data_IF_070101501510
#
_entry.id   IF_070101501510
#
_cell.length_a   1.000
_cell.length_b   1.000
_cell.length_c   1.000
_cell.angle_alpha   90.00
_cell.angle_beta   90.00
_cell.angle_gamma   90.00
#
_symmetry.space_group_name_H-M   'P 1'
#
loop_
_entity.id
_entity.type
_entity.pdbx_description
1 polymer ?
#
# COMPACT_ATOMS: atom_id res chain seq x y z
N UNK A 1 -1.99 -7.02 -10.66
CA UNK A 1 -1.47 -6.83 -9.11
C UNK A 1 -2.22 -6.24 -8.75
N UNK A 2 -2.74 -5.65 -7.63
CA UNK A 2 -3.92 -5.10 -7.13
C UNK A 2 -2.96 -5.38 -5.10
N UNK A 3 -2.42 -3.66 -4.40
CA UNK A 3 -2.52 -4.25 -2.98
C UNK A 3 -3.42 -3.32 -2.34
N UNK A 4 -3.95 -3.90 -1.33
CA UNK A 4 -4.76 -3.29 -0.40
C UNK A 4 -4.43 -2.58 0.12
N UNK A 5 -4.02 -1.46 0.12
CA UNK A 5 -3.05 -0.42 1.14
C UNK A 5 -4.14 0.03 2.20
N UNK A 6 -5.98 0.00 1.70
CA UNK A 6 -7.30 0.54 2.94
C UNK A 6 -7.10 -0.42 3.46
N UNK A 7 -6.87 -2.09 3.30
CA UNK A 7 -6.99 -3.02 4.87
C UNK A 7 -6.03 -2.81 5.12
N UNK A 8 -4.47 -3.02 4.65
CA UNK A 8 -3.31 -2.57 5.50
C UNK A 8 -3.13 -1.70 6.45
N UNK A 9 -3.28 0.00 6.16
CA UNK A 9 -3.41 0.87 6.93
C UNK A 9 -5.02 0.56 8.34
N UNK A 10 -5.56 0.06 7.79
CA UNK A 10 -6.69 -0.74 9.35
C UNK A 10 -5.86 -1.36 10.26
N UNK A 11 -5.37 -2.91 9.88
CA UNK A 11 -4.90 -3.28 10.77
C UNK A 11 -4.07 -3.26 11.16
N UNK A 12 -3.61 -2.11 10.68
CA UNK A 12 -2.22 -1.61 11.32
C UNK A 12 -2.49 -0.43 12.41
N UNK A 13 -3.97 0.04 12.64
CA UNK A 13 -4.02 1.01 13.13
C UNK A 13 -3.60 2.66 13.09
N UNK A 14 -3.72 2.67 11.61
CA UNK A 14 -2.71 3.60 10.88
C UNK A 14 -3.53 4.26 9.91
N UNK A 15 -3.45 5.94 10.14
CA UNK A 15 -4.32 7.00 9.20
C UNK A 15 -3.63 6.87 8.30
N UNK A 16 -4.14 7.97 6.83
CA UNK A 16 -3.30 8.66 5.62
C UNK A 16 -2.49 9.76 6.35
N UNK A 17 -3.35 9.83 7.64
CA UNK A 17 -2.74 11.76 7.85
C UNK A 17 -1.81 10.83 9.20
N UNK A 18 -1.59 10.24 9.82
CA UNK A 18 -0.78 9.74 10.79
C UNK A 18 0.55 8.92 9.92
N UNK A 19 0.27 8.66 8.70
CA UNK A 19 1.57 8.01 7.67
C UNK A 19 2.26 9.43 7.17
N UNK A 20 1.42 10.53 6.83
CA UNK A 20 1.91 11.46 6.56
C UNK A 20 3.04 12.13 7.44
N UNK A 21 2.35 12.39 8.81
CA UNK A 21 2.77 12.94 9.79
C UNK A 21 4.14 12.55 10.31
N UNK A 22 4.31 11.13 10.22
CA UNK A 22 5.96 10.36 10.72
C UNK A 22 6.66 10.20 9.93
N UNK A 23 6.17 10.27 8.61
CA UNK A 23 7.38 9.99 7.10
C UNK A 23 7.98 11.06 6.88
N UNK A 24 6.97 12.14 7.49
CA UNK A 24 7.47 13.42 6.77
C UNK A 24 7.06 14.06 4.96
N UNK A 25 6.01 12.87 4.36
CA UNK A 25 5.43 13.46 3.37
C UNK A 25 4.28 13.90 3.36
N UNK A 26 3.99 14.55 2.68
CA UNK A 26 2.83 15.51 2.38
C UNK A 26 1.40 15.17 2.12
N UNK A 27 0.73 15.08 2.81
CA UNK A 27 -0.93 14.02 3.22
C UNK A 27 -1.72 14.50 1.74
N UNK A 28 -1.54 15.39 0.85
CA UNK A 28 -2.17 15.31 0.40
C UNK A 28 -1.77 14.31 -1.32
N UNK A 29 -0.50 14.06 -1.03
CA UNK A 29 0.66 13.23 -1.74
C UNK A 29 0.18 12.01 -1.36
N UNK A 30 0.24 11.17 -0.21
CA UNK A 30 0.13 10.50 0.03
C UNK A 30 -1.69 9.50 0.43
N UNK A 31 -2.53 10.70 -0.04
CA UNK A 31 -3.89 10.76 -0.08
C UNK A 31 -4.37 10.39 -1.37
N UNK A 32 -3.59 11.27 -2.50
CA UNK A 32 -3.68 10.61 -3.74
C UNK A 32 -3.39 9.30 -4.35
N UNK A 33 -2.22 9.17 -3.96
CA UNK A 33 -1.43 7.92 -3.91
C UNK A 33 -2.27 6.60 -3.49
N UNK A 34 -2.79 6.86 -2.18
CA UNK A 34 -3.28 5.44 -1.44
C UNK A 34 -4.45 5.45 -2.16
N UNK A 35 -4.99 6.17 -2.65
CA UNK A 35 -6.63 6.19 -3.29
C UNK A 35 -6.38 5.78 -5.09
N UNK A 36 -5.38 6.25 -5.15
CA UNK A 36 -5.23 5.59 -6.61
C UNK A 36 -5.53 3.77 -7.02
N UNK A 37 -6.45 3.86 -8.12
CA UNK A 37 -5.98 2.66 -8.66
C UNK A 37 -5.21 1.97 -9.50
N UNK A 38 -5.13 0.96 -8.86
CA UNK A 38 -3.76 0.73 -8.77
C UNK A 38 -4.04 -0.46 -10.35
N UNK A 39 -3.04 -0.18 -11.15
CA UNK A 39 -2.75 -0.84 -12.78
C UNK A 39 -1.95 -1.66 -12.63
N UNK A 40 -2.08 -3.12 -13.68
CA UNK A 40 -0.93 -3.49 -14.31
C UNK A 40 0.67 -2.56 -14.89
N UNK A 41 0.14 -1.30 -14.57
CA UNK A 41 1.49 -0.22 -14.79
C UNK A 41 1.98 1.07 -13.61
N UNK A 42 0.97 0.51 -12.63
CA UNK A 42 1.33 1.59 -11.89
C UNK A 42 1.44 0.33 -10.02
N UNK A 43 2.14 0.02 -9.61
CA UNK A 43 2.79 -0.56 -8.49
C UNK A 43 2.96 0.45 -7.80
N UNK A 44 2.99 -0.02 -6.50
CA UNK A 44 3.38 0.77 -5.45
C UNK A 44 4.59 1.61 -5.32
N UNK A 45 4.68 2.91 -5.11
CA UNK A 45 5.36 3.97 -5.47
C UNK A 45 6.70 3.73 -4.25
N UNK A 46 7.88 3.76 -4.77
CA UNK A 46 8.55 3.48 -3.43
C UNK A 46 8.80 4.65 -2.63
N UNK A 47 8.03 5.91 -2.43
CA UNK A 47 7.80 6.43 -1.60
C UNK A 47 6.56 6.26 -1.00
N UNK A 48 5.71 6.11 -0.94
CA UNK A 48 4.67 5.05 -0.57
C UNK A 48 5.23 4.06 0.41
N UNK A 49 5.88 2.72 -0.13
CA UNK A 49 6.45 1.75 0.73
C UNK A 49 7.76 2.37 1.94
N UNK A 50 7.87 3.44 1.60
CA UNK A 50 8.97 4.19 2.47
C UNK A 50 8.11 5.26 3.45
N UNK A 51 7.17 5.48 3.26
CA UNK A 51 6.26 6.44 3.97
C UNK A 51 5.67 4.97 4.95
N UNK A 52 4.85 4.27 4.56
CA UNK A 52 4.44 2.74 5.39
C UNK A 52 5.96 2.04 6.12
N UNK A 53 7.17 2.37 5.81
CA UNK A 53 7.92 1.99 6.11
C UNK A 53 8.68 2.29 7.75
N UNK A 54 8.41 3.54 7.64
CA UNK A 54 8.93 4.90 8.70
C UNK A 54 7.67 4.88 9.33
N UNK A 55 6.59 4.94 9.22
CA UNK A 55 5.21 5.07 10.38
C UNK A 55 5.21 3.68 10.82
N UNK A 56 5.50 2.37 10.40
CA UNK A 56 5.61 1.29 10.95
C UNK A 56 6.88 1.37 12.06
N UNK A 57 8.15 2.02 11.79
CA UNK A 57 9.18 1.47 12.28
C UNK A 57 9.93 0.13 11.91
N UNK A 58 9.77 -0.45 10.81
CA UNK A 58 10.36 -1.20 9.83
C UNK A 58 10.68 -0.98 8.69
N UNK A 59 12.16 -1.90 8.00
CA UNK A 59 12.90 -1.60 6.71
C UNK A 59 11.47 -1.96 5.87
N UNK A 60 11.88 -1.49 4.77
CA UNK A 60 10.94 -1.25 3.32
C UNK A 60 10.95 -2.71 3.08
N UNK A 61 11.45 -4.03 3.12
CA UNK A 61 11.54 -4.89 2.95
C UNK A 61 10.60 -5.82 3.56
N UNK A 62 10.46 -5.38 4.93
CA UNK A 62 9.72 -6.10 5.64
C UNK A 62 8.36 -5.88 5.08
N UNK A 63 7.62 -4.76 5.23
CA UNK A 63 6.37 -3.87 5.23
C UNK A 63 6.32 -4.64 3.48
N UNK A 64 7.11 -4.71 2.92
CA UNK A 64 6.93 -5.29 0.92
C UNK A 64 6.41 -6.19 1.26
N UNK A 65 7.37 -7.25 1.79
CA UNK A 65 6.86 -8.57 2.30
C UNK A 65 5.41 -8.68 3.01
N UNK A 66 4.55 -7.71 4.28
CA UNK A 66 3.86 -8.09 4.48
C UNK A 66 2.57 -7.74 2.94
N UNK A 67 2.80 -6.50 2.62
CA UNK A 67 1.70 -6.28 1.86
C UNK A 67 1.77 -7.46 0.59
N UNK A 68 2.46 -8.00 0.20
CA UNK A 68 2.51 -9.29 -0.81
C UNK A 68 2.46 -10.35 -0.63
N UNK A 69 2.32 -10.67 0.91
CA UNK A 69 2.00 -11.95 1.58
C UNK A 69 0.35 -11.78 1.87
N UNK A 70 -0.07 -10.73 2.43
CA UNK A 70 -1.49 -10.41 3.15
C UNK A 70 -2.64 -9.51 2.51
N UNK A 71 -1.86 -8.68 1.80
CA UNK A 71 -2.73 -7.50 1.71
C UNK A 71 -2.67 -7.80 -0.77
N UNK A 72 -2.12 -8.57 -1.44
CA UNK A 72 -1.94 -8.50 -2.55
C UNK A 72 -3.04 -9.37 -3.20
N UNK A 73 -4.37 -8.60 -3.98
CA UNK A 73 -4.65 -9.18 -4.55
C UNK A 73 -4.62 -9.36 -5.92
N UNK A 74 -4.31 -11.14 -6.88
CA UNK A 74 -4.16 -11.33 -7.40
C UNK A 74 -5.50 -11.26 -8.17
N UNK A 75 -5.34 -10.78 -9.36
CA UNK A 75 -6.69 -10.81 -10.40
C UNK A 75 -7.16 -11.82 -10.71
N UNK A 76 -8.06 -12.52 -10.36
CA UNK A 76 -8.57 -14.01 -11.10
C UNK A 76 -8.40 -13.87 -12.51
N UNK A 77 -7.88 -13.89 -13.32
CA UNK A 77 -7.99 -14.26 -14.47
C UNK A 77 -9.58 -14.97 -15.00
N UNK A 78 -10.55 -14.50 -15.48
CA UNK A 78 -11.47 -14.87 -16.42
C UNK A 78 -11.49 -16.89 -16.74
N UNK A 79 -11.79 -17.49 -15.87
CA UNK A 79 -11.69 -18.73 -16.25
C UNK A 79 -13.17 -19.33 -15.60
N UNK A 80 -13.88 -20.07 -16.22
CA UNK A 80 -15.35 -20.21 -16.52
C UNK A 80 -15.94 -19.39 -17.84
N UNK A 81 -16.36 -19.41 -18.97
CA UNK A 81 -16.80 -20.70 -19.39
C UNK A 81 -16.30 -21.27 -20.68
N UNK A 82 -15.99 -22.68 -20.71
CA UNK A 82 -15.74 -23.82 -21.58
C UNK A 82 -17.29 -24.58 -22.17
#
# INVERSE_FOLDING_TARGET
MKIDIKTYLADQDLTIYQVAKISGYGYTTLHKSFNKPQSNATSLNLRDLDALAKARHQAMWQVLKELEEQYLQLEAGNQLNK
#
